data_IF_499575163548
#
_entry.id   IF_499575163548
#
_cell.length_a   1.000
_cell.length_b   1.000
_cell.length_c   1.000
_cell.angle_alpha   90.00
_cell.angle_beta   90.00
_cell.angle_gamma   90.00
#
_symmetry.space_group_name_H-M   'P 1'
#
loop_
_entity.id
_entity.type
_entity.pdbx_description
1 polymer ?
#
# COMPACT_ATOMS: atom_id res chain seq x y z
N UNK A 1 2.40 -55.99 18.22
CA UNK A 1 1.60 -54.73 17.13
C UNK A 1 2.92 -53.68 17.69
N UNK A 2 3.49 -53.69 16.16
CA UNK A 2 4.35 -52.32 15.71
C UNK A 2 3.86 -51.25 15.24
N UNK A 3 4.09 -50.36 16.28
CA UNK A 3 3.87 -48.60 15.53
C UNK A 3 4.75 -48.40 14.65
N UNK A 4 4.33 -48.49 13.60
CA UNK A 4 5.33 -48.04 12.37
C UNK A 4 5.39 -46.38 12.53
N UNK A 5 5.83 -45.95 13.47
CA UNK A 5 6.46 -44.68 13.00
C UNK A 5 6.97 -44.27 11.77
N UNK A 6 6.09 -43.51 11.25
CA UNK A 6 6.48 -42.72 9.74
C UNK A 6 7.03 -42.18 10.03
N UNK A 7 9.10 -42.06 9.83
CA UNK A 7 9.59 -40.72 10.14
C UNK A 7 9.16 -39.75 8.73
N UNK A 8 9.48 -38.68 9.43
CA UNK A 8 9.39 -37.55 8.30
C UNK A 8 9.83 -37.66 7.13
N UNK A 9 8.87 -37.50 6.19
CA UNK A 9 9.24 -37.62 5.11
C UNK A 9 9.96 -37.01 4.70
N UNK A 10 11.00 -36.85 3.61
CA UNK A 10 12.02 -35.90 3.34
C UNK A 10 11.48 -35.24 2.82
N UNK A 11 10.81 -35.00 1.94
CA UNK A 11 9.73 -34.01 1.23
C UNK A 11 9.22 -33.00 1.82
N UNK A 12 8.34 -34.08 2.31
CA UNK A 12 7.46 -33.15 3.59
C UNK A 12 8.19 -31.93 4.12
N UNK A 13 9.09 -32.79 5.13
CA UNK A 13 10.41 -31.44 5.65
C UNK A 13 10.42 -30.25 5.23
N UNK A 14 11.17 -30.63 3.27
CA UNK A 14 11.81 -29.73 2.85
C UNK A 14 10.31 -28.69 2.44
N UNK A 15 8.94 -29.46 2.54
CA UNK A 15 7.99 -27.67 1.95
C UNK A 15 7.41 -27.32 2.96
N UNK A 16 7.23 -27.89 4.28
CA UNK A 16 7.20 -27.15 5.91
C UNK A 16 8.59 -25.84 5.76
N UNK A 17 9.88 -26.42 5.34
CA UNK A 17 10.91 -25.51 5.80
C UNK A 17 10.47 -24.44 4.47
N UNK A 18 10.24 -24.95 3.51
CA UNK A 18 9.49 -23.60 2.01
C UNK A 18 8.85 -22.75 2.52
N UNK A 19 7.43 -23.43 3.73
CA UNK A 19 6.75 -22.85 3.99
C UNK A 19 6.98 -21.73 4.78
N UNK A 20 7.83 -22.10 5.80
CA UNK A 20 8.46 -21.09 6.95
C UNK A 20 9.05 -20.01 6.22
N UNK A 21 10.60 -20.35 5.47
CA UNK A 21 11.04 -19.32 5.19
C UNK A 21 10.60 -18.67 3.97
N UNK A 22 9.22 -18.89 3.29
CA UNK A 22 8.57 -18.41 2.70
C UNK A 22 7.53 -17.06 3.57
N UNK A 23 7.32 -17.34 4.76
CA UNK A 23 6.94 -16.18 5.48
C UNK A 23 5.72 -16.83 5.38
N UNK A 24 4.83 -17.87 4.58
CA UNK A 24 3.40 -18.49 4.63
C UNK A 24 2.89 -18.64 5.98
N UNK A 25 3.53 -19.20 7.00
CA UNK A 25 3.04 -20.05 8.34
C UNK A 25 3.00 -18.88 8.78
N UNK A 26 4.12 -17.73 9.32
CA UNK A 26 3.64 -16.45 9.85
C UNK A 26 2.91 -15.52 9.36
N UNK A 27 2.34 -15.55 8.06
CA UNK A 27 0.89 -14.90 7.30
C UNK A 27 -0.05 -15.62 8.37
N UNK A 28 -0.27 -16.71 8.20
CA UNK A 28 -1.40 -17.67 8.56
C UNK A 28 -1.60 -17.52 9.92
N UNK A 29 -0.93 -17.47 10.86
CA UNK A 29 -0.60 -17.59 11.80
C UNK A 29 -1.35 -16.03 12.50
N UNK A 30 -1.03 -14.87 11.75
CA UNK A 30 -1.19 -13.70 12.22
C UNK A 30 -2.88 -13.53 11.82
N UNK A 31 -3.51 -13.99 10.68
CA UNK A 31 -4.62 -13.78 10.31
C UNK A 31 -5.21 -14.74 11.15
N UNK A 32 -4.78 -16.39 11.88
CA UNK A 32 -5.77 -16.80 13.15
C UNK A 32 -5.73 -15.94 14.18
N UNK A 33 -4.84 -15.24 14.76
CA UNK A 33 -4.92 -14.33 16.06
C UNK A 33 -5.78 -13.14 15.92
N UNK A 34 -5.49 -12.77 14.06
CA UNK A 34 -6.51 -11.47 14.22
C UNK A 34 -8.00 -12.08 14.63
N UNK A 35 -8.23 -13.33 14.13
CA UNK A 35 -9.33 -14.02 13.73
C UNK A 35 -9.96 -14.12 15.67
N UNK A 36 -8.97 -14.46 16.25
CA UNK A 36 -8.97 -14.95 17.33
C UNK A 36 -9.48 -13.75 18.83
N UNK A 37 -8.74 -12.88 17.72
CA UNK A 37 -8.54 -11.71 19.17
C UNK A 37 -10.04 -10.62 18.91
N UNK A 38 -10.38 -10.66 17.76
CA UNK A 38 -11.76 -10.21 17.51
C UNK A 38 -12.67 -10.00 18.22
N UNK A 39 -13.40 -9.29 19.01
CA UNK A 39 -14.24 -9.23 20.10
C UNK A 39 -15.70 -9.75 19.55
N UNK A 40 -16.26 -9.55 18.68
CA UNK A 40 -17.91 -10.12 17.79
C UNK A 40 -17.13 -11.01 16.29
N UNK A 41 -17.27 -12.21 17.22
CA UNK A 41 -16.93 -13.57 16.24
C UNK A 41 -17.51 -13.25 15.04
N UNK A 42 -17.25 -12.85 12.89
CA UNK A 42 -17.54 -12.54 12.08
C UNK A 42 -18.61 -13.74 11.79
N UNK A 43 -19.67 -13.84 11.47
CA UNK A 43 -20.66 -14.68 10.88
C UNK A 43 -19.91 -15.80 9.92
N UNK A 44 -19.21 -15.23 8.81
CA UNK A 44 -18.26 -16.23 8.44
C UNK A 44 -16.75 -15.62 8.39
N UNK A 45 -16.42 -16.95 9.24
CA UNK A 45 -14.48 -16.80 9.59
C UNK A 45 -14.17 -17.12 8.46
N UNK A 46 -14.40 -18.12 7.53
CA UNK A 46 -13.67 -18.24 6.03
C UNK A 46 -13.49 -16.63 5.51
N UNK A 47 -14.58 -15.99 5.08
CA UNK A 47 -14.67 -14.76 4.45
C UNK A 47 -13.48 -14.10 5.42
N UNK A 48 -13.49 -14.06 6.70
CA UNK A 48 -12.41 -13.43 7.15
C UNK A 48 -11.05 -13.25 6.65
N UNK A 49 -10.57 -15.07 7.32
CA UNK A 49 -9.44 -14.93 6.61
C UNK A 49 -9.12 -15.02 5.44
N UNK A 50 -10.22 -15.18 4.17
CA UNK A 50 -9.73 -15.01 3.17
C UNK A 50 -9.52 -13.76 2.76
N UNK A 51 -10.24 -12.30 3.00
CA UNK A 51 -9.64 -10.69 2.89
C UNK A 51 -8.64 -10.29 3.49
N UNK A 52 -8.52 -11.14 5.09
CA UNK A 52 -6.79 -11.08 5.91
C UNK A 52 -5.90 -11.36 4.95
N UNK A 53 -5.89 -12.44 4.37
CA UNK A 53 -4.91 -12.95 3.86
C UNK A 53 -4.21 -12.10 2.72
N UNK A 54 -5.47 -11.82 1.68
CA UNK A 54 -5.54 -10.66 0.39
C UNK A 54 -4.53 -9.94 0.76
N UNK A 55 -5.22 -8.96 2.04
CA UNK A 55 -4.48 -7.88 2.48
C UNK A 55 -3.19 -8.16 2.97
N UNK A 56 -2.51 -9.10 3.89
CA UNK A 56 -1.47 -9.43 4.35
C UNK A 56 -0.67 -9.77 3.24
N UNK A 57 -1.05 -9.26 1.86
CA UNK A 57 -0.03 -9.12 0.88
C UNK A 57 0.28 -8.18 0.23
N UNK A 58 -0.17 -7.13 1.31
CA UNK A 58 0.39 -5.32 0.90
C UNK A 58 1.61 -5.43 2.82
N UNK A 59 2.25 -5.65 2.52
CA UNK A 59 3.38 -5.63 3.55
C UNK A 59 3.70 -4.52 4.24
N UNK A 60 3.26 -4.43 5.37
CA UNK A 60 3.89 -2.48 6.09
C UNK A 60 4.55 -1.58 5.22
N UNK A 61 5.33 -2.29 4.75
CA UNK A 61 6.92 -1.96 4.27
C UNK A 61 6.20 -1.39 2.81
N UNK A 62 5.77 -2.12 2.17
CA UNK A 62 5.00 -1.12 0.70
C UNK A 62 4.15 -0.62 1.03
N UNK A 63 3.15 -0.58 2.41
CA UNK A 63 1.92 0.23 2.70
C UNK A 63 2.68 1.57 3.35
N UNK A 64 3.61 1.72 3.59
CA UNK A 64 4.67 3.39 4.16
C UNK A 64 5.16 3.39 2.96
N UNK A 65 5.95 2.52 2.22
CA UNK A 65 6.89 3.22 1.04
C UNK A 65 5.86 4.25 0.19
N UNK A 66 4.72 3.37 0.60
CA UNK A 66 3.61 4.33 -1.07
C UNK A 66 2.70 5.96 0.36
N UNK A 67 2.55 5.35 0.95
CA UNK A 67 2.50 6.42 2.03
C UNK A 67 3.08 7.38 2.22
N UNK A 68 4.59 7.69 1.82
CA UNK A 68 5.52 8.30 1.93
C UNK A 68 5.41 8.98 0.41
N UNK A 69 5.47 8.46 -0.49
CA UNK A 69 5.41 8.77 -1.88
C UNK A 69 4.43 9.42 -2.07
N UNK A 70 3.30 9.27 -1.69
CA UNK A 70 2.23 9.96 -1.73
C UNK A 70 2.25 11.39 -1.09
N UNK A 71 2.73 11.63 0.27
CA UNK A 71 3.05 12.78 0.92
C UNK A 71 4.01 13.99 0.01
N UNK A 72 4.94 13.35 -0.51
CA UNK A 72 6.29 13.48 -1.07
C UNK A 72 5.11 13.94 -2.46
N UNK A 73 4.56 13.64 -3.47
CA UNK A 73 3.91 14.00 -4.26
C UNK A 73 3.14 15.05 -4.23
N UNK A 74 2.11 14.66 -2.68
CA UNK A 74 1.50 15.98 -2.56
C UNK A 74 1.96 17.46 -2.21
N UNK A 75 3.56 17.05 -1.53
CA UNK A 75 4.24 18.37 -1.14
C UNK A 75 4.31 19.14 -2.45
N UNK A 76 5.04 18.22 -3.32
CA UNK A 76 5.16 18.70 -4.59
C UNK A 76 4.51 19.39 -5.13
N UNK A 77 3.19 18.72 -5.26
CA UNK A 77 2.08 19.36 -6.14
C UNK A 77 1.76 20.83 -5.05
N UNK A 78 1.79 21.38 -4.10
CA UNK A 78 1.92 22.61 -3.34
C UNK A 78 2.15 23.43 -3.82
N UNK A 79 4.04 22.52 -4.06
CA UNK A 79 4.33 23.80 -3.85
C UNK A 79 4.89 24.25 -5.12
N UNK A 80 4.35 23.27 -6.35
CA UNK A 80 4.68 23.83 -8.09
C UNK A 80 3.11 24.64 -8.22
N UNK A 81 1.69 24.10 -7.58
CA UNK A 81 0.91 25.32 -7.32
C UNK A 81 0.77 26.30 -7.32
N UNK A 82 1.83 26.91 -6.21
CA UNK A 82 2.35 28.32 -5.18
C UNK A 82 3.14 28.63 -6.05
N UNK A 83 3.96 28.27 -7.06
CA UNK A 83 5.02 28.32 -7.57
C UNK A 83 4.46 28.74 -9.34
N UNK A 84 3.13 28.44 -9.73
CA UNK A 84 2.79 28.52 -10.76
C UNK A 84 1.74 29.76 -10.81
N UNK A 85 1.17 30.00 -9.39
CA UNK A 85 0.55 31.26 -9.30
C UNK A 85 1.19 32.08 -8.88
N UNK A 86 2.13 32.35 -8.66
CA UNK A 86 3.34 33.59 -8.36
C UNK A 86 4.16 33.39 -9.59
N UNK A 87 4.26 32.88 -10.24
CA UNK A 87 4.84 32.86 -11.62
C UNK A 87 3.42 33.74 -12.35
N UNK A 88 1.93 33.29 -12.70
CA UNK A 88 1.32 33.98 -13.53
C UNK A 88 0.91 35.09 -12.65
N UNK A 89 1.27 35.65 -11.45
CA UNK A 89 1.12 36.87 -10.90
C UNK A 89 2.07 37.85 -11.69
N UNK A 90 3.20 37.39 -11.57
CA UNK A 90 4.20 38.34 -11.95
C UNK A 90 4.37 38.25 -14.04
N UNK A 91 3.71 36.88 -14.74
CA UNK A 91 3.18 37.71 -15.94
C UNK A 91 2.04 38.37 -16.52
N UNK A 92 1.16 38.80 -15.47
CA UNK A 92 0.52 39.51 -15.36
C UNK A 92 0.26 40.73 -14.82
N UNK A 93 1.46 41.36 -14.19
CA UNK A 93 2.21 42.67 -13.89
C UNK A 93 2.90 42.60 -15.45
N UNK A 94 3.46 41.95 -15.99
CA UNK A 94 4.70 42.09 -17.18
C UNK A 94 4.19 41.89 -18.51
N UNK A 95 2.70 41.62 -18.51
CA UNK A 95 1.63 42.08 -19.84
C UNK A 95 1.54 43.30 -19.68
N UNK A 96 1.51 44.45 -20.65
CA UNK A 96 0.73 45.70 -20.61
C UNK A 96 -0.25 45.61 -21.03
N UNK A 97 -1.05 46.12 -20.19
CA UNK A 97 -2.22 46.10 -20.96
C UNK A 97 -2.33 47.12 -22.37
N UNK A 98 -3.12 46.30 -23.39
CA UNK A 98 -2.40 46.43 -24.89
C UNK A 98 -2.94 47.62 -24.56
N UNK A 99 -1.97 48.67 -24.61
CA UNK A 99 -2.05 50.22 -24.96
C UNK A 99 -1.01 50.07 -26.74
N UNK A 100 -2.43 50.30 -27.36
CA UNK A 100 -2.80 51.27 -28.26
C UNK A 100 -2.44 50.73 -29.97
N UNK A 101 -3.02 51.43 -30.71
CA UNK A 101 -3.95 50.89 -32.09
C UNK A 101 -4.88 51.54 -32.32
N UNK A 102 -5.26 52.84 -32.57
CA UNK A 102 -5.87 53.89 -32.63
C UNK A 102 -5.26 54.22 -34.18
N UNK A 103 -5.93 53.43 -35.41
CA UNK A 103 -5.29 53.96 -36.75
C UNK A 103 -6.92 53.82 -37.19
N UNK A 104 -7.63 54.67 -37.69
CA UNK A 104 -8.62 55.52 -39.07
C UNK A 104 -9.06 54.78 -39.82
N UNK A 105 -10.25 54.30 -40.31
CA UNK A 105 -10.94 55.17 -41.22
C UNK A 105 -12.69 55.12 -40.43
#
# INVERSE_FOLDING_TARGET
MAFKGQGPDPKREQFRRYLEKAGVVDSLTSVLVALYETQERPNNALEFVKQHLGAAGMTSEDTEALQQEVLELRQRCTSLSEENKDLKTKLQRYEPVPEDGATAD
#
